data_IF_997349579969
#
_entry.id   IF_997349579969
#
_cell.length_a   1.000
_cell.length_b   1.000
_cell.length_c   1.000
_cell.angle_alpha   90.00
_cell.angle_beta   90.00
_cell.angle_gamma   90.00
#
_symmetry.space_group_name_H-M   'P 1'
#
loop_
_entity.id
_entity.type
_entity.pdbx_description
1 polymer ?
#
# COMPACT_ATOMS: atom_id res chain seq x y z
N UNK A 1 46.30 -7.22 -20.40
CA UNK A 1 45.44 -7.57 -18.69
C UNK A 1 44.74 -6.58 -17.97
N UNK A 2 44.37 -5.37 -18.99
CA UNK A 2 42.95 -4.31 -19.44
C UNK A 2 42.24 -5.11 -19.77
N UNK A 3 42.17 -5.63 -20.61
CA UNK A 3 40.80 -6.07 -20.96
C UNK A 3 40.27 -7.32 -20.83
N UNK A 4 40.86 -8.21 -20.09
CA UNK A 4 40.19 -9.02 -19.29
C UNK A 4 39.96 -8.45 -18.17
N UNK A 5 40.11 -7.44 -17.56
CA UNK A 5 39.49 -6.32 -17.08
C UNK A 5 38.16 -5.63 -17.38
N UNK A 6 38.36 -5.26 -18.29
CA UNK A 6 36.94 -4.58 -19.14
C UNK A 6 36.20 -5.37 -19.53
N UNK A 7 36.53 -7.18 -19.89
CA UNK A 7 35.50 -7.89 -20.27
C UNK A 7 34.71 -8.18 -18.70
N UNK A 8 35.74 -8.40 -17.96
CA UNK A 8 34.77 -9.03 -16.93
C UNK A 8 33.80 -7.90 -16.37
N UNK A 9 34.54 -6.26 -16.47
CA UNK A 9 33.36 -5.07 -15.63
C UNK A 9 32.19 -5.14 -17.09
N UNK A 10 32.20 -5.82 -18.03
CA UNK A 10 31.23 -5.93 -19.17
C UNK A 10 30.36 -7.13 -18.62
N UNK A 11 30.72 -8.05 -18.67
CA UNK A 11 30.27 -9.37 -17.93
C UNK A 11 29.12 -8.70 -16.62
N UNK A 12 30.12 -8.43 -15.87
CA UNK A 12 29.37 -7.62 -14.17
C UNK A 12 27.77 -6.86 -14.87
N UNK A 13 28.46 -5.87 -15.36
CA UNK A 13 27.12 -4.73 -16.08
C UNK A 13 26.01 -5.63 -16.75
N UNK A 14 26.01 -6.19 -17.66
CA UNK A 14 25.37 -7.48 -18.32
C UNK A 14 24.47 -8.44 -17.21
N UNK A 15 25.31 -8.84 -16.26
CA UNK A 15 24.80 -9.45 -15.47
C UNK A 15 23.44 -8.86 -14.31
N UNK A 16 24.11 -7.95 -13.54
CA UNK A 16 23.56 -6.68 -12.72
C UNK A 16 22.29 -6.25 -13.39
N UNK A 17 22.51 -6.12 -14.69
CA UNK A 17 21.53 -5.07 -15.51
C UNK A 17 19.88 -6.66 -15.61
N UNK A 18 20.61 -7.72 -16.22
CA UNK A 18 19.82 -8.76 -16.29
C UNK A 18 18.87 -9.06 -15.14
N UNK A 19 19.46 -9.60 -14.03
CA UNK A 19 18.67 -9.86 -12.71
C UNK A 19 18.31 -8.57 -11.99
N UNK A 20 18.46 -7.46 -12.23
CA UNK A 20 17.85 -6.29 -12.01
C UNK A 20 16.45 -5.99 -12.74
N UNK A 21 16.78 -6.15 -13.98
CA UNK A 21 15.79 -6.18 -15.13
C UNK A 21 14.34 -7.35 -14.67
N UNK A 22 15.11 -8.29 -14.63
CA UNK A 22 14.10 -9.85 -13.95
C UNK A 22 13.07 -9.18 -12.67
N UNK A 23 13.78 -8.66 -11.85
CA UNK A 23 13.22 -8.61 -10.68
C UNK A 23 11.95 -7.32 -10.99
N UNK A 24 12.70 -6.06 -11.68
CA UNK A 24 11.35 -4.87 -11.89
C UNK A 24 10.45 -5.40 -12.82
N UNK A 25 10.36 -6.40 -13.66
CA UNK A 25 9.70 -6.99 -13.88
C UNK A 25 8.65 -7.86 -13.28
N UNK A 26 9.43 -8.80 -12.53
CA UNK A 26 8.69 -9.51 -11.00
C UNK A 26 7.64 -8.77 -10.31
N UNK A 27 8.47 -7.47 -10.04
CA UNK A 27 7.90 -6.23 -9.20
C UNK A 27 6.73 -5.69 -10.04
N UNK A 28 6.80 -5.54 -11.53
CA UNK A 28 5.38 -5.33 -12.08
C UNK A 28 4.53 -6.37 -12.39
N UNK A 29 4.66 -7.60 -12.45
CA UNK A 29 3.94 -8.54 -12.54
C UNK A 29 2.97 -8.82 -11.07
N UNK A 30 3.91 -8.79 -9.59
CA UNK A 30 3.30 -8.84 -8.43
C UNK A 30 2.09 -7.21 -8.43
N UNK A 31 2.56 -6.07 -8.66
CA UNK A 31 1.78 -4.93 -9.05
C UNK A 31 0.44 -4.95 -9.82
N UNK A 32 0.79 -5.52 -10.84
CA UNK A 32 -0.32 -6.32 -12.34
C UNK A 32 -1.45 -6.87 -11.45
N UNK A 33 -1.23 -8.36 -10.64
CA UNK A 33 -1.88 -9.23 -9.66
C UNK A 33 -2.38 -8.10 -8.82
N UNK A 34 -1.89 -7.42 -8.04
CA UNK A 34 -2.39 -6.50 -6.71
C UNK A 34 -3.43 -5.71 -7.49
N UNK A 35 -3.40 -4.86 -8.09
CA UNK A 35 -4.33 -4.31 -9.32
C UNK A 35 -5.55 -5.03 -9.76
N UNK A 36 -5.26 -6.36 -10.11
CA UNK A 36 -6.24 -7.06 -10.61
C UNK A 36 -6.84 -7.39 -9.74
N UNK A 37 -6.13 -7.96 -8.60
CA UNK A 37 -7.25 -8.34 -7.33
C UNK A 37 -8.36 -7.51 -6.77
N UNK A 38 -7.66 -6.30 -6.50
CA UNK A 38 -7.93 -4.81 -6.23
C UNK A 38 -9.54 -4.38 -6.92
N UNK A 39 -9.13 -4.51 -8.35
CA UNK A 39 -10.20 -4.03 -9.58
C UNK A 39 -11.30 -5.39 -9.25
N UNK A 40 -11.00 -6.21 -9.43
CA UNK A 40 -11.85 -7.61 -9.94
C UNK A 40 -12.45 -8.19 -8.56
N UNK A 41 -11.76 -8.12 -7.65
CA UNK A 41 -12.12 -8.47 -6.40
C UNK A 41 -12.12 -7.34 -5.03
N UNK A 42 -12.90 -6.37 -5.63
CA UNK A 42 -12.96 -5.04 -4.34
C UNK A 42 -13.33 -5.89 -2.98
N UNK A 43 -11.83 -6.42 -2.22
CA UNK A 43 -12.29 -6.09 -0.87
C UNK A 43 -12.81 -5.34 -0.10
N UNK A 44 -13.90 -5.00 0.00
CA UNK A 44 -14.49 -4.28 0.40
C UNK A 44 -14.17 -4.10 2.03
N UNK A 45 -13.65 -2.81 2.23
CA UNK A 45 -12.20 -2.21 3.41
C UNK A 45 -12.93 -2.82 4.09
N UNK A 46 -12.36 -3.76 5.38
CA UNK A 46 -12.73 -3.98 6.26
C UNK A 46 -12.87 -2.99 7.02
N UNK A 47 -13.92 -2.23 7.41
CA UNK A 47 -14.20 -1.30 8.12
C UNK A 47 -13.71 -2.24 9.04
N UNK A 48 -12.95 -1.44 10.67
CA UNK A 48 -12.83 -1.73 12.24
C UNK A 48 -14.67 -2.38 12.08
N UNK A 49 -14.87 -3.58 12.35
CA UNK A 49 -16.13 -4.23 12.67
C UNK A 49 -16.09 -3.47 13.91
N UNK A 50 -17.38 -2.93 14.35
CA UNK A 50 -17.37 -1.80 15.54
C UNK A 50 -17.00 -3.41 16.26
N UNK A 51 -16.49 -3.78 17.42
CA UNK A 51 -16.50 -4.60 18.47
C UNK A 51 -17.50 -4.63 19.18
N UNK A 52 -18.71 -5.47 18.81
CA UNK A 52 -20.13 -5.79 19.59
C UNK A 52 -19.86 -5.74 21.03
N UNK A 53 -20.46 -4.12 21.72
CA UNK A 53 -20.10 -4.58 23.05
C UNK A 53 -20.96 -5.80 23.62
N UNK A 54 -20.35 -6.38 24.55
CA UNK A 54 -20.94 -8.08 25.23
C UNK A 54 -22.09 -7.53 25.85
N UNK A 55 -23.19 -7.89 25.97
CA UNK A 55 -24.68 -7.28 26.08
C UNK A 55 -24.19 -7.18 27.42
N UNK A 56 -24.84 -6.03 28.30
CA UNK A 56 -24.31 -5.38 29.43
C UNK A 56 -23.89 -3.85 29.90
N UNK A 57 -24.16 -3.25 28.77
CA UNK A 57 -23.92 -1.83 28.68
C UNK A 57 -24.94 -1.09 27.69
N UNK A 58 -26.24 -0.69 28.70
CA UNK A 58 -27.40 0.44 28.30
C UNK A 58 -26.77 1.56 28.10
N UNK A 59 -26.28 2.25 26.84
CA UNK A 59 -26.67 3.50 26.33
C UNK A 59 -26.69 3.37 25.01
N UNK A 60 -28.21 4.70 24.74
CA UNK A 60 -28.98 4.63 23.53
C UNK A 60 -28.02 5.20 21.89
N UNK A 61 -28.15 4.73 20.66
CA UNK A 61 -28.08 4.72 19.71
C UNK A 61 -28.04 6.43 18.85
N UNK A 62 -27.17 7.22 19.51
CA UNK A 62 -26.93 8.48 18.46
C UNK A 62 -25.20 9.15 18.89
N UNK A 63 -24.46 8.50 17.81
CA UNK A 63 -23.52 9.41 17.49
C UNK A 63 -22.79 9.10 15.67
N UNK A 64 -23.28 8.31 14.94
CA UNK A 64 -22.56 7.61 13.84
C UNK A 64 -22.43 9.23 12.77
N UNK A 65 -23.27 10.19 12.96
CA UNK A 65 -22.87 11.65 12.22
C UNK A 65 -21.81 11.95 13.21
N UNK A 66 -21.35 12.49 14.22
CA UNK A 66 -20.72 13.04 15.19
C UNK A 66 -19.10 12.67 14.84
N UNK A 67 -19.43 10.80 15.06
CA UNK A 67 -17.90 10.12 14.34
C UNK A 67 -17.52 10.54 13.44
N UNK A 68 -18.59 10.48 11.82
CA UNK A 68 -17.87 10.60 10.60
C UNK A 68 -17.25 12.14 10.78
N UNK A 69 -18.00 13.29 11.27
CA UNK A 69 -17.67 14.71 11.08
C UNK A 69 -16.26 14.80 12.03
N UNK A 70 -16.03 14.01 13.02
CA UNK A 70 -14.46 14.10 13.40
C UNK A 70 -14.09 13.14 12.84
N UNK A 71 -13.93 12.24 11.86
CA UNK A 71 -12.86 11.62 11.09
C UNK A 71 -12.52 12.43 9.94
N UNK A 72 -13.45 13.20 9.33
CA UNK A 72 -13.48 13.91 7.85
C UNK A 72 -12.61 15.17 8.37
N UNK A 73 -12.81 15.87 9.84
CA UNK A 73 -12.37 16.87 10.18
C UNK A 73 -10.78 16.77 10.14
N UNK A 74 -10.48 15.31 11.00
CA UNK A 74 -9.40 14.97 11.80
C UNK A 74 -8.22 14.67 10.32
N UNK A 75 -8.55 14.16 9.42
CA UNK A 75 -8.07 14.10 7.72
C UNK A 75 -7.92 15.16 7.31
N UNK A 76 -8.72 15.96 7.00
CA UNK A 76 -8.07 17.90 6.23
C UNK A 76 -7.41 18.28 7.09
N UNK A 77 -7.23 18.14 8.52
CA UNK A 77 -6.20 19.38 9.23
C UNK A 77 -5.17 18.23 9.09
N UNK A 78 -5.12 16.86 9.53
CA UNK A 78 -3.73 16.28 8.51
C UNK A 78 -3.41 16.87 7.36
N UNK A 79 -4.16 16.58 6.08
CA UNK A 79 -3.78 16.75 4.89
C UNK A 79 -3.36 18.15 5.02
N UNK A 80 -3.72 18.97 5.71
CA UNK A 80 -3.43 20.77 4.97
C UNK A 80 -2.15 21.18 6.15
N UNK A 81 -1.76 20.05 7.24
CA UNK A 81 -0.39 20.66 7.69
C UNK A 81 0.54 19.34 7.11
N UNK A 82 0.38 18.86 5.98
CA UNK A 82 0.94 17.70 5.31
C UNK A 82 1.54 18.69 4.07
N UNK A 83 0.71 19.51 3.68
CA UNK A 83 1.03 20.51 2.56
C UNK A 83 1.15 21.90 2.78
N UNK A 84 1.63 22.44 3.86
CA UNK A 84 2.59 23.38 3.79
C UNK A 84 3.76 22.75 4.32
#
# INVERSE_FOLDING_TARGET
MSDLILEGVNLMVVGITTVFGFLVLLIFAITVMSKVINTFFPEKPRLPQPQSPAPGSNEPPKDTDGQLIAVISAAIQKYRAHRK
#
